data_IF_019639213721
#
_entry.id   IF_019639213721
#
_cell.length_a   1.000
_cell.length_b   1.000
_cell.length_c   1.000
_cell.angle_alpha   90.00
_cell.angle_beta   90.00
_cell.angle_gamma   90.00
#
_symmetry.space_group_name_H-M   'P 1'
#
loop_
_entity.id
_entity.type
_entity.pdbx_description
1 polymer ?
#
# COMPACT_ATOMS: atom_id res chain seq x y z
N UNK A 1 -41.82 38.90 12.71
CA UNK A 1 -40.33 38.79 11.92
C UNK A 1 -39.48 38.24 11.44
N UNK A 2 -39.70 37.67 10.40
CA UNK A 2 -38.78 36.57 10.07
C UNK A 2 -37.34 37.10 9.27
N UNK A 3 -36.58 36.61 10.46
CA UNK A 3 -34.79 36.85 10.12
C UNK A 3 -34.57 36.34 8.89
N UNK A 4 -33.89 36.69 7.61
CA UNK A 4 -33.48 35.57 7.04
C UNK A 4 -32.28 34.51 7.33
N UNK A 5 -32.08 33.29 7.35
CA UNK A 5 -31.14 32.25 7.43
C UNK A 5 -29.74 33.26 7.43
N UNK A 6 -29.00 33.83 7.34
CA UNK A 6 -27.60 34.16 6.53
C UNK A 6 -26.67 32.99 6.56
N UNK A 7 -26.31 32.94 5.35
CA UNK A 7 -25.69 31.68 4.76
C UNK A 7 -23.95 31.56 5.59
N UNK A 8 -23.81 30.71 6.41
CA UNK A 8 -22.25 30.85 7.36
C UNK A 8 -21.59 31.21 6.26
N UNK A 9 -20.20 31.72 6.45
CA UNK A 9 -18.87 31.92 5.87
C UNK A 9 -18.32 31.37 5.06
N UNK A 10 -17.80 31.12 3.74
CA UNK A 10 -16.97 29.85 3.27
C UNK A 10 -15.39 29.86 4.37
N UNK A 11 -15.38 30.81 4.99
CA UNK A 11 -14.13 30.32 5.63
C UNK A 11 -14.61 29.29 6.69
N UNK A 12 -15.74 29.34 7.26
CA UNK A 12 -16.29 28.43 8.19
C UNK A 12 -16.51 27.55 7.86
N UNK A 13 -16.91 26.95 6.33
CA UNK A 13 -17.21 25.18 5.37
C UNK A 13 -15.47 24.91 5.60
N UNK A 14 -15.01 26.06 5.12
CA UNK A 14 -13.59 25.29 4.62
C UNK A 14 -13.17 24.41 6.17
N UNK A 15 -13.03 25.31 7.25
CA UNK A 15 -12.37 24.82 8.23
C UNK A 15 -13.24 23.54 9.04
N UNK A 16 -14.47 23.54 8.74
CA UNK A 16 -15.37 22.56 8.76
C UNK A 16 -15.11 21.03 8.19
N UNK A 17 -15.22 21.48 6.71
CA UNK A 17 -14.50 20.01 6.02
C UNK A 17 -13.14 19.73 6.00
N UNK A 18 -11.99 20.60 6.40
CA UNK A 18 -10.81 20.01 7.05
C UNK A 18 -10.62 19.44 7.89
N UNK A 19 -11.48 19.76 8.95
CA UNK A 19 -11.38 19.30 10.49
C UNK A 19 -12.00 18.08 10.16
N UNK A 20 -13.16 17.66 9.34
CA UNK A 20 -14.01 16.52 9.20
C UNK A 20 -13.17 15.42 8.37
N UNK A 21 -13.13 16.05 7.57
CA UNK A 21 -11.78 14.87 6.53
C UNK A 21 -10.46 14.70 7.39
N UNK A 22 -10.14 15.32 8.11
CA UNK A 22 -9.20 14.74 9.50
C UNK A 22 -9.22 13.95 10.46
N UNK A 23 -11.06 13.97 10.74
CA UNK A 23 -10.83 13.12 11.89
C UNK A 23 -12.08 11.91 11.03
N UNK A 24 -12.01 11.50 9.72
CA UNK A 24 -11.93 10.35 8.79
C UNK A 24 -10.77 9.81 8.85
N UNK A 25 -10.08 10.68 8.80
CA UNK A 25 -8.48 10.06 8.23
C UNK A 25 -7.85 9.15 9.49
N UNK A 26 -7.48 9.76 10.49
CA UNK A 26 -7.71 9.31 11.83
C UNK A 26 -8.58 8.05 11.90
N UNK A 27 -9.72 8.06 11.58
CA UNK A 27 -10.45 6.16 11.60
C UNK A 27 -9.69 5.53 10.71
N UNK A 28 -9.01 6.37 9.15
CA UNK A 28 -8.66 5.23 8.35
C UNK A 28 -7.01 4.58 9.10
N UNK A 29 -6.14 5.50 9.24
CA UNK A 29 -5.28 5.33 10.46
C UNK A 29 -5.19 4.38 11.04
N UNK A 30 -5.96 4.32 12.35
CA UNK A 30 -6.32 3.07 13.02
C UNK A 30 -7.02 1.80 12.13
N UNK A 31 -7.37 1.55 11.42
CA UNK A 31 -7.90 0.50 10.57
C UNK A 31 -6.70 0.24 9.75
N UNK A 32 -5.73 1.14 9.11
CA UNK A 32 -4.55 0.97 8.37
C UNK A 32 -3.32 0.18 9.37
N UNK A 33 -3.46 1.12 10.68
CA UNK A 33 -2.36 0.73 11.72
C UNK A 33 -2.54 -0.72 12.24
N UNK A 34 -3.99 -1.04 12.41
CA UNK A 34 -4.35 -1.95 12.48
C UNK A 34 -3.78 -3.58 11.93
N UNK A 35 -4.65 -3.31 10.54
CA UNK A 35 -4.47 -4.19 9.29
C UNK A 35 -2.33 -4.82 9.41
N UNK A 36 -2.05 -3.58 9.32
CA UNK A 36 -0.58 -3.77 8.78
C UNK A 36 0.22 -4.66 10.17
N UNK A 37 -0.36 -3.96 11.70
CA UNK A 37 -0.27 -4.61 12.80
C UNK A 37 -0.45 -6.12 13.23
N UNK A 38 -1.19 -6.91 11.59
CA UNK A 38 -1.14 -8.33 12.07
C UNK A 38 -0.48 -8.91 11.32
N UNK A 39 0.59 -7.99 10.34
CA UNK A 39 1.92 -9.17 10.01
C UNK A 39 3.07 -9.40 11.11
N UNK A 40 2.60 -8.90 12.09
CA UNK A 40 3.32 -8.95 13.63
C UNK A 40 2.64 -9.60 14.91
N UNK A 41 1.98 -9.50 14.91
CA UNK A 41 1.13 -9.70 16.10
C UNK A 41 -0.03 -10.99 15.63
N UNK A 42 -0.01 -12.12 16.35
CA UNK A 42 -0.10 -13.43 15.98
C UNK A 42 1.00 -14.04 15.49
N UNK A 43 2.19 -14.47 16.40
CA UNK A 43 3.29 -14.56 16.47
C UNK A 43 3.38 -16.27 15.59
N UNK A 44 3.74 -16.72 14.71
CA UNK A 44 3.65 -18.02 14.61
C UNK A 44 3.01 -18.84 13.63
N UNK A 45 1.63 -17.46 12.79
CA UNK A 45 0.84 -18.01 11.85
C UNK A 45 1.33 -17.75 10.41
N UNK A 46 2.75 -16.79 10.37
CA UNK A 46 2.79 -16.32 9.17
C UNK A 46 2.52 -15.11 8.40
N UNK A 47 2.00 -14.31 9.31
CA UNK A 47 1.23 -13.21 8.74
C UNK A 47 -0.35 -13.54 8.25
N UNK A 48 -0.98 -14.63 8.66
CA UNK A 48 -1.99 -15.27 8.10
C UNK A 48 -3.16 -13.60 8.11
N UNK A 49 -3.19 -13.17 9.28
CA UNK A 49 -4.50 -12.28 9.46
C UNK A 49 -3.99 -11.33 8.72
N UNK A 50 -2.97 -10.63 8.44
CA UNK A 50 -2.55 -9.56 7.09
C UNK A 50 -3.24 -9.97 5.92
N UNK A 51 -2.64 -11.05 6.04
CA UNK A 51 -2.70 -12.33 4.00
C UNK A 51 -4.47 -11.60 4.07
N UNK A 52 -5.04 -12.97 4.89
CA UNK A 52 -6.55 -12.67 4.94
C UNK A 52 -7.02 -10.51 5.23
N UNK A 53 -7.18 -10.06 5.57
CA UNK A 53 -7.35 -8.56 5.48
C UNK A 53 -7.07 -8.15 4.56
N UNK A 54 -5.74 -8.06 3.49
CA UNK A 54 -5.68 -7.41 2.23
C UNK A 54 -6.44 -7.99 1.26
N UNK A 55 -6.19 -9.27 0.91
CA UNK A 55 -7.01 -9.93 0.40
C UNK A 55 -8.53 -10.50 0.15
N UNK A 56 -9.35 -9.20 1.37
CA UNK A 56 -10.50 -9.24 1.43
C UNK A 56 -10.79 -7.72 1.08
N UNK A 57 -9.84 -6.83 1.49
CA UNK A 57 -9.59 -5.60 0.94
C UNK A 57 -9.57 -5.47 -0.56
N UNK A 58 -8.57 -6.32 -0.91
CA UNK A 58 -7.79 -6.26 -2.45
C UNK A 58 -9.42 -7.06 -4.01
N UNK A 59 -10.00 -7.99 -3.03
CA UNK A 59 -11.18 -8.50 -3.58
C UNK A 59 -12.61 -7.38 -3.81
N UNK A 60 -12.53 -6.28 -2.19
CA UNK A 60 -13.43 -5.54 -2.60
C UNK A 60 -14.23 -4.95 -3.70
N UNK A 61 -15.49 -5.18 -4.18
CA UNK A 61 -15.62 -4.66 -5.57
C UNK A 61 -15.69 -3.00 -5.50
N UNK A 62 -15.56 -2.38 -6.66
CA UNK A 62 -15.15 -0.84 -6.96
C UNK A 62 -14.28 -0.59 -6.17
N UNK A 63 -12.93 -1.02 -5.67
CA UNK A 63 -12.20 -0.86 -5.06
C UNK A 63 -11.34 0.36 -5.39
N UNK A 64 -11.04 0.71 -6.63
CA UNK A 64 -10.93 2.36 -7.40
C UNK A 64 -11.44 3.29 -6.60
N UNK A 65 -12.86 3.25 -6.82
CA UNK A 65 -14.13 4.31 -6.56
C UNK A 65 -13.78 4.44 -5.08
N UNK A 66 -13.95 3.60 -4.50
CA UNK A 66 -13.98 3.37 -2.56
C UNK A 66 -12.71 3.94 -2.09
N UNK A 67 -11.32 4.00 -3.15
CA UNK A 67 -9.84 4.49 -2.48
C UNK A 67 -10.15 5.90 -3.18
N UNK A 68 -10.50 5.91 -4.21
CA UNK A 68 -10.51 7.98 -4.59
C UNK A 68 -11.51 8.32 -4.00
N UNK A 69 -13.19 8.20 -3.13
CA UNK A 69 -13.63 8.92 -3.12
C UNK A 69 -13.73 8.56 -1.30
N UNK A 70 -13.05 7.57 -0.16
CA UNK A 70 -13.26 7.27 1.16
C UNK A 70 -11.79 7.88 1.41
N UNK A 71 -10.87 8.07 0.45
CA UNK A 71 -9.43 8.11 1.13
C UNK A 71 -8.85 9.33 0.12
N UNK A 72 -8.87 9.35 -1.17
CA UNK A 72 -7.85 9.96 -2.18
C UNK A 72 -8.84 11.72 -2.37
N UNK A 73 -9.73 11.78 -1.99
CA UNK A 73 -10.60 13.07 -1.67
C UNK A 73 -10.44 13.70 -0.07
N UNK A 74 -10.61 12.65 0.62
CA UNK A 74 -10.59 13.42 2.29
C UNK A 74 -8.95 13.90 2.29
N UNK A 75 -8.24 13.16 2.20
CA UNK A 75 -6.48 13.16 1.96
C UNK A 75 -6.35 14.59 1.31
N UNK A 76 -7.26 14.49 -0.10
CA UNK A 76 -6.71 16.27 -0.79
C UNK A 76 -7.21 17.12 -0.27
N UNK A 77 -8.71 17.12 0.33
CA UNK A 77 -9.17 18.43 1.24
C UNK A 77 -8.27 18.36 2.41
N UNK A 78 -7.98 17.57 3.37
CA UNK A 78 -7.08 17.68 4.64
C UNK A 78 -5.92 18.33 4.27
N UNK A 79 -5.09 17.77 3.10
CA UNK A 79 -3.71 18.63 2.70
C UNK A 79 -3.58 19.59 1.92
N UNK A 80 -4.63 20.28 0.83
CA UNK A 80 -4.85 21.71 0.37
C UNK A 80 -5.34 22.51 1.98
N UNK A 81 -6.25 22.40 2.57
CA UNK A 81 -6.41 22.96 3.74
C UNK A 81 -5.37 23.09 4.54
N UNK A 82 -5.15 22.12 5.22
CA UNK A 82 -3.71 21.84 6.42
C UNK A 82 -2.29 23.08 5.58
N UNK A 83 -2.11 22.61 4.38
CA UNK A 83 -1.08 23.59 4.05
C UNK A 83 -1.39 24.89 3.86
N UNK A 84 -2.56 25.42 3.30
CA UNK A 84 -2.98 26.60 3.74
C UNK A 84 -2.78 27.18 5.34
N UNK A 85 -3.39 26.21 6.41
CA UNK A 85 -3.37 26.73 7.70
C UNK A 85 -2.14 26.30 8.28
N UNK A 86 -1.09 25.58 7.88
CA UNK A 86 0.62 25.80 7.91
C UNK A 86 0.96 26.73 7.99
N UNK A 87 0.96 27.68 6.57
CA UNK A 87 1.96 28.99 6.39
C UNK A 87 1.17 30.21 6.74
N UNK A 88 0.04 30.20 7.87
CA UNK A 88 -0.81 31.28 8.01
C UNK A 88 -0.76 31.69 9.55
N UNK A 89 -0.39 30.23 10.30
CA UNK A 89 -0.44 30.35 11.63
C UNK A 89 0.81 30.24 12.06
N UNK A 90 1.10 31.02 12.86
CA UNK A 90 2.46 31.26 14.04
C UNK A 90 2.54 29.96 15.06
N UNK A 91 3.48 29.50 15.54
CA UNK A 91 3.69 28.40 16.43
C UNK A 91 3.80 29.19 17.64
N UNK A 92 3.38 28.97 18.98
CA UNK A 92 3.80 30.06 19.92
C UNK A 92 3.92 29.24 21.15
N UNK A 93 4.51 28.14 21.70
CA UNK A 93 4.96 27.24 22.46
C UNK A 93 6.13 27.43 23.20
N UNK A 94 7.00 28.06 21.83
CA UNK A 94 8.72 28.61 22.47
C UNK A 94 8.49 29.55 22.79
N UNK A 95 9.65 30.47 24.04
CA UNK A 95 10.39 31.01 24.17
C UNK A 95 10.74 32.09 22.93
N UNK A 96 10.53 33.28 23.32
CA UNK A 96 10.97 34.24 21.84
C UNK A 96 11.46 35.57 22.58
N UNK A 97 12.35 36.45 21.77
CA UNK A 97 13.02 37.32 21.86
C UNK A 97 12.01 38.65 22.09
N UNK A 98 10.34 37.95 22.16
CA UNK A 98 9.34 39.01 22.05
C UNK A 98 9.08 39.78 20.63
N UNK A 99 9.95 39.38 19.32
CA UNK A 99 9.06 39.14 17.74
C UNK A 99 8.31 38.36 17.55
N UNK A 100 7.74 37.34 18.52
CA UNK A 100 6.40 36.74 18.24
C UNK A 100 5.93 36.14 19.24
N UNK A 101 4.35 35.91 19.18
CA UNK A 101 3.76 35.44 20.25
C UNK A 101 4.27 34.15 21.02
N UNK A 102 4.86 34.15 22.46
CA UNK A 102 5.11 33.65 23.43
C UNK A 102 4.63 33.10 24.39
N UNK A 103 3.88 31.42 24.64
CA UNK A 103 2.90 31.28 25.72
C UNK A 103 3.15 29.68 25.98
N UNK A 104 4.37 29.63 26.64
CA UNK A 104 5.20 28.21 26.69
C UNK A 104 4.47 27.95 28.03
N UNK A 105 3.77 28.55 28.94
CA UNK A 105 3.12 27.66 30.00
C UNK A 105 1.88 27.16 30.13
N UNK A 106 1.46 26.95 28.73
CA UNK A 106 0.20 26.51 28.28
C UNK A 106 0.41 25.21 27.23
N UNK A 107 0.22 24.14 27.92
CA UNK A 107 0.01 22.88 27.40
C UNK A 107 -0.48 22.91 26.09
N UNK A 108 -1.79 23.26 25.97
CA UNK A 108 -2.26 23.27 24.70
C UNK A 108 -2.23 24.13 23.55
N UNK A 109 -0.83 24.70 23.80
CA UNK A 109 -0.17 25.66 23.18
C UNK A 109 0.94 24.80 22.69
N UNK A 110 2.10 23.93 23.32
CA UNK A 110 2.49 23.01 22.92
C UNK A 110 2.11 22.39 22.45
N UNK A 111 0.76 21.41 22.70
CA UNK A 111 -0.25 20.52 21.81
C UNK A 111 -0.78 21.19 20.38
N UNK A 112 -0.54 22.52 19.97
CA UNK A 112 -0.88 23.02 18.90
C UNK A 112 0.53 23.29 17.92
N UNK A 113 1.07 23.50 18.96
CA UNK A 113 2.37 23.23 17.90
C UNK A 113 3.49 21.99 17.08
N UNK A 114 2.79 21.15 18.11
CA UNK A 114 3.34 19.63 17.60
C UNK A 114 2.70 19.29 16.54
N UNK A 115 1.16 19.94 16.75
CA UNK A 115 0.36 19.31 15.59
C UNK A 115 1.23 19.89 14.04
N UNK A 116 1.86 20.99 14.04
CA UNK A 116 1.95 21.75 13.01
C UNK A 116 3.56 21.65 12.72
N UNK A 117 4.58 20.74 13.85
CA UNK A 117 5.79 20.36 13.26
C UNK A 117 5.11 18.94 12.53
N UNK A 118 4.38 17.88 13.30
CA UNK A 118 4.10 16.57 13.21
C UNK A 118 3.15 16.76 11.49
N UNK A 119 2.08 17.45 11.34
CA UNK A 119 1.93 18.15 10.01
C UNK A 119 2.98 18.36 8.36
N UNK A 120 4.09 18.91 8.88
CA UNK A 120 5.25 18.87 8.35
C UNK A 120 6.13 17.40 7.89
N UNK A 121 6.14 16.38 9.14
CA UNK A 121 6.21 15.39 9.46
C UNK A 121 5.97 14.25 7.80
N UNK A 122 4.48 14.80 8.19
CA UNK A 122 3.21 13.90 7.75
C UNK A 122 3.16 13.95 6.11
N UNK A 123 3.27 15.59 5.45
CA UNK A 123 3.38 16.15 4.26
C UNK A 123 4.46 15.52 3.91
N UNK A 124 5.61 15.22 3.90
CA UNK A 124 6.57 14.85 3.17
C UNK A 124 6.70 12.92 3.31
N UNK A 125 6.28 12.83 5.03
CA UNK A 125 6.24 11.08 5.31
C UNK A 125 5.02 10.29 4.21
N UNK A 126 3.96 10.89 4.12
CA UNK A 126 2.97 10.69 3.73
C UNK A 126 2.97 10.42 1.66
N UNK A 127 3.74 11.64 1.55
CA UNK A 127 4.43 11.36 0.27
C UNK A 127 5.23 10.43 -0.22
N UNK A 128 6.48 10.16 0.53
CA UNK A 128 7.28 9.07 0.25
C UNK A 128 6.72 7.82 0.47
N UNK A 129 6.15 7.21 1.72
CA UNK A 129 5.19 6.34 2.08
C UNK A 129 4.32 5.74 0.70
N UNK A 130 2.98 6.78 0.32
CA UNK A 130 2.10 6.37 -1.12
C UNK A 130 3.33 6.25 -2.37
N UNK A 131 4.37 6.98 -2.73
CA UNK A 131 5.12 6.38 -3.64
C UNK A 131 6.13 5.87 -3.34
N UNK A 132 6.62 4.76 -2.25
CA UNK A 132 7.43 3.87 -1.82
C UNK A 132 6.44 2.49 -1.96
N UNK A 133 5.25 2.67 -1.43
CA UNK A 133 4.63 1.52 -1.41
C UNK A 133 3.61 0.98 -2.74
N UNK A 134 2.85 2.17 -2.84
CA UNK A 134 2.07 1.87 -3.68
C UNK A 134 2.20 2.01 -5.47
N UNK A 135 3.65 2.29 -5.95
CA UNK A 135 4.32 2.56 -7.32
C UNK A 135 5.40 1.63 -7.13
N UNK A 136 6.61 2.26 -6.18
CA UNK A 136 7.98 1.57 -6.79
C UNK A 136 7.79 0.03 -5.87
N UNK A 137 7.69 -0.29 -4.73
CA UNK A 137 7.50 -2.00 -4.08
C UNK A 137 6.15 -2.41 -4.55
N UNK A 138 5.06 -1.69 -5.68
CA UNK A 138 3.95 -2.48 -5.62
C UNK A 138 4.26 -3.69 -6.46
N UNK A 139 3.71 -4.90 -6.30
CA UNK A 139 3.55 -5.73 -6.77
C UNK A 139 3.43 -5.87 -8.28
N UNK A 140 4.47 -6.84 -9.20
CA UNK A 140 3.60 -6.74 -10.42
C UNK A 140 2.56 -7.63 -10.81
N UNK A 141 1.87 -7.48 -11.36
CA UNK A 141 0.73 -8.47 -11.75
C UNK A 141 0.91 -9.45 -13.21
N UNK A 142 0.96 -10.47 -13.26
CA UNK A 142 0.71 -11.61 -14.48
C UNK A 142 -0.40 -12.69 -14.15
N UNK A 143 -0.80 -12.90 -15.66
CA UNK A 143 -1.70 -14.14 -15.67
C UNK A 143 -1.01 -15.46 -16.11
N UNK A 144 -0.77 -16.62 -15.37
CA UNK A 144 -0.73 -18.16 -16.05
C UNK A 144 -1.75 -18.99 -15.80
N UNK A 145 -2.09 -18.83 -17.10
CA UNK A 145 -3.52 -19.67 -17.13
C UNK A 145 -5.06 -18.90 -16.84
N UNK A 146 -5.93 -19.16 -15.87
CA UNK A 146 -7.00 -18.48 -15.44
C UNK A 146 -6.32 -17.58 -14.45
N UNK A 147 -5.64 -17.99 -13.47
CA UNK A 147 -4.76 -17.47 -11.85
C UNK A 147 -4.15 -16.07 -12.07
N UNK A 148 -4.49 -15.35 -11.37
CA UNK A 148 -3.18 -14.05 -11.35
C UNK A 148 -2.33 -14.41 -10.13
N UNK A 149 -1.07 -14.12 -10.78
CA UNK A 149 0.27 -14.23 -10.01
C UNK A 149 0.49 -12.82 -9.79
N UNK A 150 1.18 -12.62 -8.60
CA UNK A 150 2.06 -11.76 -7.73
C UNK A 150 3.39 -11.70 -7.95
N UNK A 151 4.06 -10.42 -8.25
CA UNK A 151 5.80 -11.22 -8.12
C UNK A 151 6.59 -9.52 -7.48
N UNK A 152 7.33 -9.82 -6.62
CA UNK A 152 7.70 -9.03 -5.83
C UNK A 152 9.20 -9.46 -5.91
N UNK A 153 10.22 -8.30 -5.48
CA UNK A 153 12.05 -8.09 -5.78
C UNK A 153 12.00 -8.40 -4.42
N UNK A 154 13.01 -9.37 -3.74
CA UNK A 154 13.18 -8.97 -2.74
C UNK A 154 14.35 -9.28 -2.63
N UNK A 155 15.15 -9.09 -1.29
CA UNK A 155 16.99 -9.79 -0.75
C UNK A 155 16.86 -10.69 -0.74
N UNK A 156 17.71 -11.91 -1.40
CA UNK A 156 17.69 -13.44 -0.78
C UNK A 156 18.61 -13.38 0.94
N UNK A 157 17.74 -14.05 1.78
CA UNK A 157 18.41 -14.29 3.24
C UNK A 157 17.75 -15.50 3.89
N UNK A 158 18.96 -16.22 4.56
CA UNK A 158 18.17 -17.41 5.34
C UNK A 158 17.15 -17.72 4.97
N UNK A 159 16.10 -16.72 5.73
CA UNK A 159 14.80 -17.24 6.26
C UNK A 159 13.96 -17.13 5.19
N UNK A 160 14.04 -16.64 4.08
CA UNK A 160 12.99 -15.74 2.90
C UNK A 160 12.71 -17.15 2.63
N UNK A 161 13.89 -18.03 2.22
CA UNK A 161 13.47 -19.21 1.36
C UNK A 161 12.18 -20.59 2.29
N UNK A 162 12.60 -20.77 3.63
CA UNK A 162 11.75 -21.24 4.49
C UNK A 162 10.33 -20.56 4.37
N UNK A 163 10.07 -19.41 5.10
CA UNK A 163 9.21 -18.55 4.64
C UNK A 163 8.33 -18.64 3.30
N UNK A 164 9.05 -18.71 2.31
CA UNK A 164 8.46 -18.19 1.19
C UNK A 164 7.80 -20.15 0.58
N UNK A 165 8.07 -20.82 0.94
CA UNK A 165 7.83 -22.19 1.34
C UNK A 165 6.51 -22.51 2.16
N UNK A 166 6.12 -21.82 3.06
CA UNK A 166 5.18 -21.84 4.07
C UNK A 166 4.01 -21.42 3.29
N UNK A 167 4.76 -20.15 2.73
CA UNK A 167 3.74 -19.28 2.08
C UNK A 167 3.04 -19.10 0.27
N UNK A 168 3.34 -20.84 -0.17
CA UNK A 168 3.40 -20.91 -1.29
C UNK A 168 3.78 -20.17 -2.38
N UNK A 169 5.28 -19.31 -2.07
CA UNK A 169 5.79 -18.32 -2.99
C UNK A 169 6.77 -19.03 -3.62
N UNK A 170 7.29 -19.37 -5.37
CA UNK A 170 8.41 -19.70 -5.18
C UNK A 170 9.07 -18.22 -5.53
N UNK A 171 10.47 -18.98 -5.46
CA UNK A 171 11.64 -17.99 -5.81
C UNK A 171 12.19 -17.91 -6.83
N UNK A 172 12.60 -16.82 -7.31
CA UNK A 172 13.21 -17.42 -8.82
C UNK A 172 14.81 -16.08 -9.10
N UNK A 173 15.70 -16.48 -8.87
CA UNK A 173 17.02 -16.17 -9.01
C UNK A 173 17.36 -15.56 -10.48
N UNK A 174 18.74 -15.05 -10.49
CA UNK A 174 19.09 -14.24 -12.21
C UNK A 174 18.88 -15.47 -13.34
N UNK A 175 19.25 -16.57 -12.62
CA UNK A 175 20.00 -17.96 -13.18
C UNK A 175 18.50 -18.38 -13.51
N UNK A 176 17.59 -18.96 -12.63
CA UNK A 176 16.12 -19.24 -12.69
C UNK A 176 15.06 -18.92 -14.03
N UNK A 177 15.42 -17.56 -14.27
CA UNK A 177 15.14 -16.54 -15.09
C UNK A 177 15.46 -16.57 -16.40
N UNK A 178 17.26 -16.67 -16.51
CA UNK A 178 17.72 -17.00 -17.37
C UNK A 178 17.01 -18.58 -18.36
N UNK A 179 17.25 -19.80 -17.24
CA UNK A 179 16.39 -21.05 -18.12
C UNK A 179 15.58 -21.08 -17.94
N UNK A 180 14.29 -20.23 -17.55
CA UNK A 180 12.72 -20.31 -18.29
C UNK A 180 12.92 -19.61 -19.20
N UNK A 181 13.46 -18.32 -19.97
CA UNK A 181 14.18 -17.65 -21.04
C UNK A 181 14.24 -18.50 -21.96
N UNK A 182 15.60 -19.11 -21.99
CA UNK A 182 15.99 -20.64 -22.78
C UNK A 182 14.69 -21.42 -23.25
N UNK A 183 13.93 -22.01 -21.72
CA UNK A 183 13.41 -22.65 -22.00
C UNK A 183 12.11 -22.52 -22.90
N UNK A 184 11.89 -21.26 -22.91
CA UNK A 184 10.58 -20.66 -23.80
C UNK A 184 10.72 -20.55 -25.05
N UNK A 185 12.31 -20.10 -25.61
CA UNK A 185 13.00 -20.01 -26.96
C UNK A 185 13.45 -21.07 -27.50
N UNK A 186 13.71 -22.23 -26.75
CA UNK A 186 13.63 -23.61 -27.54
C UNK A 186 12.31 -24.10 -27.64
N UNK A 187 11.58 -24.03 -27.05
CA UNK A 187 9.80 -24.32 -26.97
C UNK A 187 9.48 -23.71 -28.16
N UNK A 188 9.50 -22.30 -27.98
CA UNK A 188 9.12 -21.69 -29.53
C UNK A 188 10.10 -21.97 -30.81
N UNK A 189 11.13 -22.68 -30.39
CA UNK A 189 11.68 -22.83 -31.68
C UNK A 189 11.68 -24.06 -32.57
N UNK A 190 11.38 -25.54 -31.50
CA UNK A 190 11.48 -26.35 -31.56
C UNK A 190 9.78 -26.75 -32.54
N UNK A 191 8.81 -26.15 -31.98
CA UNK A 191 7.73 -25.95 -32.05
C UNK A 191 7.54 -25.10 -33.68
N UNK A 192 8.31 -23.98 -33.98
CA UNK A 192 8.20 -23.59 -35.53
C UNK A 192 8.91 -24.63 -36.37
N UNK A 193 9.87 -24.73 -35.80
CA UNK A 193 10.41 -26.37 -36.79
C UNK A 193 9.43 -27.54 -36.97
N UNK A 194 8.71 -28.01 -36.10
CA UNK A 194 7.51 -28.62 -36.85
C UNK A 194 6.78 -28.16 -36.96
N UNK A 195 5.99 -26.65 -37.03
CA UNK A 195 5.39 -26.30 -38.20
C UNK A 195 5.38 -26.39 -39.32
N UNK A 196 7.21 -25.99 -39.42
CA UNK A 196 7.68 -25.87 -41.29
C UNK A 196 7.55 -27.27 -41.82
N UNK A 197 7.62 -28.83 -40.29
CA UNK A 197 7.85 -29.80 -41.13
C UNK A 197 6.48 -30.11 -41.66
N UNK A 198 5.71 -29.85 -40.70
CA UNK A 198 4.38 -30.28 -40.95
C UNK A 198 3.76 -29.67 -41.91
N UNK A 199 4.03 -28.12 -42.46
CA UNK A 199 3.48 -27.68 -43.72
C UNK A 199 4.20 -27.43 -44.81
N UNK A 200 5.58 -28.86 -44.47
CA UNK A 200 6.19 -28.90 -45.97
C UNK A 200 5.60 -30.59 -46.49
N UNK A 201 5.36 -31.50 -45.38
CA UNK A 201 5.01 -32.28 -45.27
C UNK A 201 3.59 -32.46 -46.01
N UNK A 202 2.70 -31.63 -45.66
CA UNK A 202 1.26 -30.85 -46.16
C UNK A 202 1.41 -30.24 -47.51
N UNK A 203 2.27 -29.96 -47.83
CA UNK A 203 2.55 -29.17 -49.42
C UNK A 203 3.20 -30.34 -50.56
N UNK A 204 3.07 -31.64 -49.97
CA UNK A 204 3.41 -32.88 -50.71
C UNK A 204 2.05 -33.64 -51.07
N UNK A 205 1.49 -33.17 -52.78
CA UNK A 205 -0.02 -32.91 -53.25
C UNK A 205 -0.48 -34.35 -52.71
N UNK A 206 -1.44 -34.48 -51.81
CA UNK A 206 -2.20 -35.26 -52.03
C UNK A 206 -3.34 -34.76 -52.98
N UNK A 207 -3.73 -34.77 -54.33
CA UNK A 207 -4.41 -33.93 -54.97
C UNK A 207 -5.74 -35.07 -54.86
N UNK A 208 -6.60 -34.24 -54.06
CA UNK A 208 -8.27 -34.18 -54.43
C UNK A 208 -9.04 -33.70 -53.20
N UNK A 209 -9.41 -32.56 -54.20
CA UNK A 209 -10.75 -31.68 -53.94
C UNK A 209 -11.04 -31.44 -52.00
N UNK A 210 -10.77 -29.91 -52.33
CA UNK A 210 -11.99 -29.04 -52.08
C UNK A 210 -11.50 -27.32 -51.68
N UNK A 211 -12.08 -26.67 -52.83
CA UNK A 211 -11.78 -24.72 -52.80
C UNK A 211 -12.86 -24.86 -51.90
N UNK A 212 -13.11 -23.92 -50.64
CA UNK A 212 -14.25 -23.34 -50.00
C UNK A 212 -14.14 -24.21 -48.27
N UNK A 213 -12.67 -23.80 -47.73
CA UNK A 213 -13.04 -23.50 -46.14
C UNK A 213 -12.71 -22.11 -45.80
N UNK A 214 -13.98 -21.58 -45.51
CA UNK A 214 -13.73 -20.52 -44.09
C UNK A 214 -12.65 -20.86 -43.42
N UNK A 215 -12.39 -19.97 -42.37
CA UNK A 215 -11.03 -19.61 -41.85
C UNK A 215 -11.83 -20.13 -40.45
N UNK A 216 -12.50 -21.43 -39.74
CA UNK A 216 -12.45 -21.78 -39.31
C UNK A 216 -11.43 -21.63 -38.37
N UNK A 217 -11.48 -20.32 -37.20
CA UNK A 217 -10.58 -20.30 -36.33
C UNK A 217 -10.34 -22.06 -35.72
N UNK A 218 -9.51 -22.51 -35.74
CA UNK A 218 -9.43 -24.04 -35.09
C UNK A 218 -8.97 -23.85 -34.04
N UNK A 219 -9.81 -24.76 -32.83
CA UNK A 219 -10.19 -24.08 -31.38
C UNK A 219 -8.50 -24.03 -30.76
N UNK A 220 -7.84 -25.41 -31.50
CA UNK A 220 -6.73 -25.74 -31.11
C UNK A 220 -5.78 -24.72 -31.25
N UNK A 221 -5.74 -23.62 -32.54
CA UNK A 221 -4.45 -22.97 -32.72
C UNK A 221 -5.20 -21.26 -31.52
N UNK A 222 -5.91 -21.03 -31.51
CA UNK A 222 -6.67 -20.60 -30.65
C UNK A 222 -6.36 -20.47 -29.10
N UNK A 223 -5.98 -21.71 -28.67
CA UNK A 223 -5.33 -22.10 -27.54
C UNK A 223 -3.98 -22.06 -26.93
N UNK A 224 -3.46 -22.32 -28.35
CA UNK A 224 -1.98 -22.72 -28.56
C UNK A 224 -1.56 -20.63 -28.81
N UNK A 225 -1.91 -19.94 -29.11
CA UNK A 225 -2.01 -18.70 -29.85
C UNK A 225 -2.23 -17.86 -28.27
N UNK A 226 -3.06 -18.22 -27.26
CA UNK A 226 -3.07 -18.00 -25.78
C UNK A 226 -2.37 -18.19 -24.98
N UNK A 227 -1.10 -19.53 -25.76
CA UNK A 227 -0.60 -19.78 -24.26
C UNK A 227 0.52 -18.87 -24.64
N UNK A 228 1.33 -18.84 -25.73
CA UNK A 228 2.28 -18.31 -26.36
C UNK A 228 2.06 -17.29 -25.46
N UNK A 229 0.93 -16.28 -26.12
CA UNK A 229 0.96 -14.71 -25.23
C UNK A 229 1.10 -15.13 -24.01
N UNK A 230 0.45 -15.77 -23.14
CA UNK A 230 0.69 -16.15 -21.57
C UNK A 230 2.04 -16.28 -21.34
N UNK A 231 2.73 -16.95 -21.97
CA UNK A 231 4.30 -17.74 -21.63
C UNK A 231 4.93 -15.95 -21.81
N UNK A 232 5.10 -15.31 -22.80
CA UNK A 232 5.51 -14.25 -23.80
C UNK A 232 5.18 -13.14 -22.56
N UNK A 233 4.10 -12.72 -22.13
CA UNK A 233 3.59 -11.78 -21.05
C UNK A 233 4.52 -12.14 -19.29
N UNK A 234 4.50 -13.02 -18.89
CA UNK A 234 4.90 -13.64 -17.88
C UNK A 234 6.46 -13.76 -18.06
N UNK A 235 7.24 -13.96 -19.13
CA UNK A 235 8.95 -13.53 -18.91
C UNK A 235 9.05 -12.12 -19.30
N UNK A 236 8.63 -11.42 -20.06
CA UNK A 236 8.13 -10.21 -19.81
C UNK A 236 8.06 -9.37 -18.35
N UNK A 237 6.97 -9.69 -17.58
CA UNK A 237 6.85 -9.62 -16.30
C UNK A 237 7.86 -10.11 -15.39
N UNK A 238 8.81 -10.87 -15.29
CA UNK A 238 10.09 -11.70 -14.44
C UNK A 238 11.09 -10.85 -14.45
N UNK A 239 11.32 -10.25 -16.46
CA UNK A 239 12.37 -9.33 -16.53
C UNK A 239 12.35 -7.88 -16.34
N UNK A 240 10.57 -7.36 -15.96
CA UNK A 240 10.22 -5.84 -16.01
C UNK A 240 11.41 -5.06 -15.08
N UNK A 241 11.43 -5.88 -13.45
CA UNK A 241 12.20 -5.60 -12.58
C UNK A 241 13.81 -5.81 -12.70
N UNK A 242 14.40 -5.50 -13.21
CA UNK A 242 15.79 -6.52 -13.30
C UNK A 242 16.43 -6.49 -11.84
N UNK A 243 16.77 -8.24 -11.52
CA UNK A 243 17.61 -8.70 -10.17
C UNK A 243 18.80 -8.28 -10.15
N UNK A 244 19.37 -7.52 -8.61
CA UNK A 244 20.53 -7.14 -8.71
C UNK A 244 21.46 -8.01 -7.71
N UNK A 245 22.66 -8.49 -7.51
CA UNK A 245 23.42 -8.91 -6.71
C UNK A 245 22.70 -10.61 -6.14
N UNK A 246 22.17 -10.79 -4.78
CA UNK A 246 21.60 -11.80 -4.38
C UNK A 246 19.90 -11.50 -4.03
N UNK A 247 19.48 -10.20 -4.88
CA UNK A 247 18.08 -10.71 -5.43
C UNK A 247 17.70 -11.40 -5.89
N UNK A 248 16.12 -11.87 -5.52
CA UNK A 248 15.36 -13.11 -5.75
C UNK A 248 13.75 -12.22 -6.17
N UNK A 249 12.99 -12.86 -7.54
CA UNK A 249 11.41 -12.78 -7.32
C UNK A 249 11.09 -13.71 -6.81
N UNK A 250 9.90 -13.35 -5.91
CA UNK A 250 9.02 -14.17 -5.59
C UNK A 250 7.74 -13.91 -5.93
N UNK A 251 7.00 -15.36 -6.26
CA UNK A 251 5.74 -15.45 -7.17
C UNK A 251 4.99 -16.01 -6.38
N UNK A 252 3.98 -15.36 -6.34
CA UNK A 252 2.60 -16.31 -5.79
C UNK A 252 1.21 -15.75 -6.06
N UNK A 253 -0.19 -16.55 -5.82
CA UNK A 253 -1.15 -16.66 -6.14
C UNK A 253 -1.76 -15.62 -5.59
N UNK A 254 -1.37 -15.23 -4.18
CA UNK A 254 -2.24 -14.30 -3.38
C UNK A 254 -1.09 -13.18 -3.47
N UNK A 255 -2.33 -12.15 -3.22
CA UNK A 255 -1.84 -10.66 -3.25
C UNK A 255 -1.04 -9.98 -1.73
N UNK A 256 -2.05 -10.65 -1.01
CA UNK A 256 -1.73 -10.41 0.53
C UNK A 256 -0.38 -11.07 1.02
N UNK A 257 0.30 -12.58 0.37
CA UNK A 257 1.26 -13.07 0.39
C UNK A 257 2.46 -12.11 -0.20
N UNK A 258 2.46 -11.33 -1.43
CA UNK A 258 3.07 -10.34 -1.76
C UNK A 258 3.45 -9.09 -0.71
N UNK A 259 2.08 -8.41 -0.79
CA UNK A 259 2.13 -7.42 -0.12
C UNK A 259 2.38 -7.66 1.65
N UNK A 260 3.24 -8.76 2.17
CA UNK A 260 3.72 -8.97 3.12
C UNK A 260 4.96 -9.48 3.11
N UNK A 261 5.13 -10.17 2.00
CA UNK A 261 6.75 -10.18 1.59
C UNK A 261 7.79 -8.85 1.08
N UNK A 262 6.68 -7.57 0.67
CA UNK A 262 7.19 -6.47 0.69
C UNK A 262 7.03 -5.86 1.49
N UNK A 263 6.41 -5.53 2.87
CA UNK A 263 6.68 -5.29 4.27
C UNK A 263 7.67 -5.93 4.85
N UNK A 264 7.51 -7.09 4.94
CA UNK A 264 8.94 -8.10 5.62
C UNK A 264 10.30 -7.41 4.82
N UNK A 265 10.56 -7.23 3.62
CA UNK A 265 11.92 -6.66 2.74
C UNK A 265 11.76 -5.52 3.73
N UNK A 266 10.39 -4.50 3.25
CA UNK A 266 10.94 -2.55 4.14
C UNK A 266 11.71 -2.96 5.24
N UNK A 267 10.96 -3.30 6.46
CA UNK A 267 11.63 -3.49 7.78
C UNK A 267 12.81 -4.64 7.88
N UNK A 268 13.53 -4.50 6.51
CA UNK A 268 14.67 -5.26 6.82
C UNK A 268 15.38 -4.33 7.01
N UNK A 269 15.66 -3.12 6.38
CA UNK A 269 16.49 -2.01 6.60
C UNK A 269 16.50 -1.15 7.40
N UNK A 270 17.48 -1.25 8.42
CA UNK A 270 17.37 -0.11 9.71
C UNK A 270 17.18 1.16 9.67
N UNK A 271 17.39 1.76 8.32
CA UNK A 271 16.92 3.42 7.64
C UNK A 271 15.87 3.18 7.48
N UNK A 272 14.82 2.55 6.77
CA UNK A 272 13.52 2.30 7.03
C UNK A 272 12.82 2.45 8.08
N UNK A 273 13.33 1.67 9.58
CA UNK A 273 12.75 1.43 10.47
C UNK A 273 12.25 2.64 11.32
N UNK A 274 13.65 3.50 11.33
CA UNK A 274 13.80 4.47 11.77
C UNK A 274 12.61 5.69 10.96
N UNK A 275 12.98 6.06 10.37
CA UNK A 275 12.07 6.52 9.19
C UNK A 275 10.41 6.42 9.35
N UNK A 276 10.05 5.34 9.46
CA UNK A 276 8.89 4.79 9.33
C UNK A 276 8.25 5.24 11.14
N UNK A 277 9.21 4.56 11.86
CA UNK A 277 9.00 4.70 13.31
C UNK A 277 8.63 6.53 13.49
N UNK A 278 9.48 7.37 12.96
CA UNK A 278 9.27 8.66 13.43
C UNK A 278 7.99 9.50 12.51
N UNK A 279 7.98 8.76 11.47
CA UNK A 279 6.71 8.95 10.28
C UNK A 279 5.12 8.42 11.00
N UNK A 280 4.99 7.17 11.63
CA UNK A 280 3.81 6.69 12.55
C UNK A 280 3.66 7.40 13.81
N UNK A 281 5.09 7.72 14.63
CA UNK A 281 4.36 8.24 15.76
C UNK A 281 4.06 9.91 15.54
N UNK A 282 4.37 10.56 14.38
CA UNK A 282 4.27 12.11 13.77
C UNK A 282 2.72 11.64 13.68
N UNK A 283 1.78 10.37 12.59
CA UNK A 283 0.78 10.87 12.63
C UNK A 283 -0.09 9.65 13.07
N UNK A 284 0.02 9.06 14.42
CA UNK A 284 -0.70 9.01 15.91
C UNK A 284 -0.77 10.43 16.55
N UNK A 285 0.22 10.49 16.74
CA UNK A 285 -0.08 12.26 17.63
C UNK A 285 -0.85 13.52 16.90
N UNK A 286 -0.27 13.54 14.98
CA UNK A 286 -1.32 14.45 14.56
C UNK A 286 -3.00 14.39 14.69
N UNK A 287 -3.02 12.81 14.79
CA UNK A 287 -4.00 12.41 13.96
C UNK A 287 -5.23 12.67 15.62
N UNK A 288 -4.47 12.15 16.57
CA UNK A 288 -5.19 11.99 17.32
C UNK A 288 -5.70 13.43 18.85
N UNK A 289 -4.31 14.25 18.06
CA UNK A 289 -4.57 15.18 18.88
C UNK A 289 -5.68 16.50 18.06
N UNK A 290 -5.71 16.31 16.99
CA UNK A 290 -6.91 16.45 15.62
C UNK A 290 -7.89 16.40 16.63
N UNK A 291 -8.33 14.86 16.30
CA UNK A 291 -9.76 14.14 17.18
C UNK A 291 -9.93 14.84 18.07
N UNK A 292 -9.03 14.85 19.34
CA UNK A 292 -9.68 15.76 20.23
C UNK A 292 -10.11 16.73 19.92
N UNK A 293 -9.57 17.82 18.79
CA UNK A 293 -10.00 19.17 18.73
C UNK A 293 -11.06 19.04 18.05
N UNK A 294 -11.15 17.99 17.06
CA UNK A 294 -12.63 18.05 16.50
C UNK A 294 -13.56 17.98 17.25
N UNK A 295 -13.44 16.94 18.02
CA UNK A 295 -15.27 16.44 19.26
C UNK A 295 -14.92 17.92 20.13
N UNK A 296 -14.05 18.99 20.27
CA UNK A 296 -14.78 19.98 20.71
C UNK A 296 -15.13 20.86 20.28
N UNK A 297 -14.59 21.03 18.46
CA UNK A 297 -15.14 22.01 17.79
C UNK A 297 -16.60 21.84 17.15
N UNK A 298 -16.79 20.78 17.19
CA UNK A 298 -18.10 19.99 16.59
C UNK A 298 -18.91 20.10 17.69
N UNK A 299 -18.77 20.30 19.11
CA UNK A 299 -19.76 20.47 20.21
C UNK A 299 -19.99 18.84 20.35
N UNK A 300 -19.29 18.13 20.57
CA UNK A 300 -19.44 16.81 21.20
C UNK A 300 -19.00 16.83 22.70
N UNK A 301 -18.24 17.51 22.61
CA UNK A 301 -18.01 17.75 24.51
C UNK A 301 -17.46 19.34 24.38
N UNK A 302 -18.77 19.54 25.09
CA UNK A 302 -19.00 21.21 25.58
C UNK A 302 -18.16 21.54 26.96
N UNK A 303 -18.53 20.26 27.50
CA UNK A 303 -18.04 20.76 29.14
C UNK A 303 -16.92 20.45 29.60
N UNK A 304 -15.97 21.34 30.60
CA UNK A 304 -14.53 21.33 31.03
C UNK A 304 -14.40 19.46 31.28
N UNK A 305 -14.78 19.12 31.79
CA UNK A 305 -15.21 17.96 32.44
C UNK A 305 -15.30 16.85 31.03
N UNK A 306 -15.91 16.64 30.02
CA UNK A 306 -16.04 15.97 28.92
C UNK A 306 -15.05 16.30 27.77
N UNK A 307 -14.24 17.56 28.21
CA UNK A 307 -13.07 17.60 27.45
C UNK A 307 -12.17 17.25 27.83
N UNK A 308 -11.98 17.00 29.49
CA UNK A 308 -10.84 16.07 30.07
C UNK A 308 -10.87 15.01 29.77
N UNK A 309 -12.01 13.98 29.86
CA UNK A 309 -12.35 12.88 29.22
C UNK A 309 -12.14 12.68 28.08
N UNK A 310 -12.37 13.54 27.11
CA UNK A 310 -12.14 12.93 26.00
C UNK A 310 -10.63 13.14 25.33
N UNK A 311 -10.25 14.37 25.97
CA UNK A 311 -8.55 14.20 26.00
C UNK A 311 -7.47 12.87 26.75
N UNK A 312 -8.16 11.97 27.57
CA UNK A 312 -7.31 10.66 28.11
C UNK A 312 -7.99 9.63 27.06
N UNK A 313 -9.25 9.84 26.46
CA UNK A 313 -9.43 8.63 25.43
C UNK A 313 -8.66 8.60 24.11
N UNK A 314 -9.04 10.00 23.75
CA UNK A 314 -8.10 10.52 22.39
C UNK A 314 -6.16 9.87 22.80
N UNK A 315 -5.48 10.26 24.10
CA UNK A 315 -4.07 9.91 24.19
C UNK A 315 -4.51 8.44 24.25
N UNK A 316 -5.43 7.49 24.72
CA UNK A 316 -5.26 6.08 25.10
C UNK A 316 -5.61 5.41 23.35
N UNK A 317 -6.07 6.12 22.68
CA UNK A 317 -6.63 5.61 21.15
C UNK A 317 -5.13 5.65 20.98
N UNK A 318 -4.48 6.88 20.89
CA UNK A 318 -3.14 7.26 19.98
C UNK A 318 -2.05 6.36 20.44
N UNK A 319 -1.53 6.00 22.13
CA UNK A 319 -0.96 5.05 22.10
C UNK A 319 -1.21 3.43 21.84
N UNK A 320 -2.61 3.29 21.88
CA UNK A 320 -2.98 1.81 21.03
C UNK A 320 -2.64 1.73 20.02
N UNK A 321 -2.95 3.07 19.12
CA UNK A 321 -2.80 3.01 17.16
C UNK A 321 -1.35 2.54 17.34
N UNK A 322 -0.45 3.85 18.20
CA UNK A 322 1.11 3.65 18.24
C UNK A 322 1.36 2.14 18.48
N UNK A 323 0.86 1.87 19.14
CA UNK A 323 1.38 0.25 19.43
C UNK A 323 1.47 -0.46 18.42
N UNK A 324 0.14 -0.86 17.73
CA UNK A 324 0.26 -1.21 16.35
C UNK A 324 0.64 -1.18 15.29
N UNK A 325 1.59 0.51 14.79
CA UNK A 325 2.23 0.73 13.93
C UNK A 325 3.48 0.45 14.15
N UNK A 326 4.15 0.44 15.43
CA UNK A 326 4.73 -0.19 16.39
C UNK A 326 5.47 -1.75 16.25
N UNK A 327 4.21 -2.70 16.43
CA UNK A 327 4.25 -3.88 16.10
C UNK A 327 4.72 -4.38 14.82
N UNK A 328 3.63 -3.69 13.61
CA UNK A 328 4.28 -3.74 12.44
C UNK A 328 5.66 -3.45 11.89
N UNK A 329 6.10 -2.14 11.94
CA UNK A 329 7.38 -2.11 12.05
C UNK A 329 8.55 -2.69 12.36
N UNK A 330 8.77 -3.26 13.90
CA UNK A 330 9.36 -3.90 14.83
C UNK A 330 9.05 -5.30 14.82
N UNK A 331 8.32 -5.90 14.71
CA UNK A 331 7.70 -6.92 14.44
C UNK A 331 7.49 -8.17 13.53
N UNK A 332 7.07 -6.92 12.42
CA UNK A 332 7.23 -8.19 11.05
C UNK A 332 8.09 -8.87 10.61
N UNK A 333 9.59 -8.27 10.70
CA UNK A 333 10.67 -8.88 10.41
C UNK A 333 11.29 -9.70 11.60
N UNK A 334 11.56 -8.97 12.84
CA UNK A 334 11.94 -9.54 13.68
C UNK A 334 11.81 -10.55 14.68
N UNK A 335 10.45 -10.70 14.04
CA UNK A 335 9.91 -11.67 15.48
C UNK A 335 8.99 -12.80 14.41
N UNK A 336 7.88 -12.07 13.42
CA UNK A 336 7.13 -13.32 12.82
C UNK A 336 7.71 -14.23 11.57
N UNK A 337 8.44 -13.14 10.69
CA UNK A 337 8.52 -13.24 9.18
C UNK A 337 10.25 -13.43 8.94
N UNK A 338 10.98 -13.78 10.17
CA UNK A 338 12.50 -13.78 10.08
C UNK A 338 12.96 -14.78 9.33
N UNK A 339 12.48 -16.15 9.46
CA UNK A 339 12.75 -17.12 9.04
C UNK A 339 11.89 -18.47 8.73
#
# INVERSE_FOLDING_TARGET
MTWPAQTPPQAFIWRRLHSLTGAWLSLFLIEHLLVNSQAALFIGEDGYGFVHAVNAIKNFPYLPLIELFLLGVPIFVHLVWGIKYLKTRAINSFETDGSKPSLPQYSRNHAYSWQRITSWILLFGLLAHIIHMRFIEAPLETRLGIQKHYLVRLNADKGLYTLAARLDAKLYNQEQIKIEEKAFLSRTQNKLLEDSEGTFAASIPKRIEKEGAEKEENPQVLIREQQKKQEREWLKTLKKKPLKGNEVMAVTPSFGVAELLMVRETFKMPTMIVLYTLFVLAACYHGFNGLWTFMITWGVTLTALSQRYMRYLATALMVMTAFWGMAAIWGTYWINLKN
#
